data_IF_472175217810
#
_entry.id   IF_472175217810
#
_cell.length_a   1.000
_cell.length_b   1.000
_cell.length_c   1.000
_cell.angle_alpha   90.00
_cell.angle_beta   90.00
_cell.angle_gamma   90.00
#
_symmetry.space_group_name_H-M   'P 1'
#
loop_
_entity.id
_entity.type
_entity.pdbx_description
1 polymer ?
#
# COMPACT_ATOMS: atom_id res chain seq x y z
N UNK A 1 -41.43 33.16 -16.34
CA UNK A 1 -41.92 33.17 -14.61
C UNK A 1 -42.34 31.85 -14.15
N UNK A 2 -41.78 30.63 -14.12
CA UNK A 2 -42.42 29.63 -14.11
C UNK A 2 -41.57 28.89 -12.48
N UNK A 3 -42.91 29.17 -11.51
CA UNK A 3 -42.38 28.74 -9.96
C UNK A 3 -42.19 27.09 -9.53
N UNK A 4 -41.20 26.73 -9.88
CA UNK A 4 -40.93 25.17 -9.41
C UNK A 4 -41.28 25.31 -8.24
N UNK A 5 -42.46 23.77 -7.54
CA UNK A 5 -42.79 23.75 -6.61
C UNK A 5 -42.13 22.55 -6.50
N UNK A 6 -41.09 22.98 -5.11
CA UNK A 6 -40.54 21.62 -4.17
C UNK A 6 -41.69 20.74 -3.80
N UNK A 7 -41.71 19.35 -3.86
CA UNK A 7 -42.54 18.25 -3.39
C UNK A 7 -41.20 17.80 -2.31
N UNK A 8 -42.03 18.63 -0.97
CA UNK A 8 -40.99 17.55 0.09
C UNK A 8 -41.22 16.07 0.46
N UNK A 9 -40.66 15.60 0.57
CA UNK A 9 -40.76 14.19 0.81
C UNK A 9 -41.15 13.90 2.32
N UNK A 10 -42.36 13.12 2.47
CA UNK A 10 -42.46 13.02 3.88
C UNK A 10 -41.78 11.93 4.77
N UNK A 11 -41.54 12.67 5.77
CA UNK A 11 -41.05 11.87 7.06
C UNK A 11 -41.84 10.73 7.46
N UNK A 12 -40.19 9.56 7.69
CA UNK A 12 -41.68 8.77 8.95
C UNK A 12 -41.67 8.52 9.88
N UNK A 13 -42.68 8.55 10.55
CA UNK A 13 -43.78 8.96 11.96
C UNK A 13 -42.68 7.66 12.91
N UNK A 14 -41.98 8.48 13.55
CA UNK A 14 -41.23 7.53 14.81
C UNK A 14 -42.26 7.12 15.99
N UNK A 15 -43.27 5.92 15.92
CA UNK A 15 -43.98 5.49 16.96
C UNK A 15 -42.89 4.83 17.82
N UNK A 16 -42.95 6.07 18.90
CA UNK A 16 -42.85 5.75 20.44
C UNK A 16 -43.93 5.18 21.21
N UNK A 17 -43.28 3.78 21.10
CA UNK A 17 -43.90 2.79 22.45
C UNK A 17 -43.89 3.30 24.19
N UNK A 18 -45.24 3.71 24.38
CA UNK A 18 -45.35 3.93 25.70
C UNK A 18 -45.61 2.75 26.50
N UNK A 19 -44.72 2.55 27.84
CA UNK A 19 -44.83 1.49 28.58
C UNK A 19 -45.91 1.74 29.75
N UNK A 20 -47.13 2.05 29.90
CA UNK A 20 -48.37 1.79 30.70
C UNK A 20 -48.05 0.46 31.19
N UNK A 21 -47.29 0.62 32.59
CA UNK A 21 -48.23 0.55 33.58
C UNK A 21 -49.48 -0.95 33.77
N UNK A 22 -49.13 -1.73 34.94
CA UNK A 22 -49.77 -2.50 35.44
C UNK A 22 -49.28 -4.21 35.27
N UNK A 23 -49.29 -4.53 36.24
CA UNK A 23 -50.20 -5.31 37.33
C UNK A 23 -48.84 -5.98 38.56
N UNK A 24 -49.68 -5.96 39.27
CA UNK A 24 -48.75 -6.10 40.69
C UNK A 24 -49.49 -7.13 41.39
N UNK A 25 -49.18 -8.74 41.07
CA UNK A 25 -49.24 -9.81 41.74
C UNK A 25 -48.90 -11.21 41.04
N UNK A 26 -47.81 -10.79 41.32
CA UNK A 26 -46.42 -12.40 41.05
C UNK A 26 -45.46 -12.47 41.27
N UNK A 27 -44.90 -13.29 42.85
CA UNK A 27 -43.57 -13.02 42.90
C UNK A 27 -43.06 -14.46 43.10
N UNK A 28 -42.34 -14.33 41.71
CA UNK A 28 -41.30 -15.31 41.26
C UNK A 28 -40.31 -16.11 42.72
N UNK A 29 -40.81 -17.25 43.31
CA UNK A 29 -39.78 -17.47 44.29
C UNK A 29 -38.46 -17.93 43.32
N UNK A 30 -37.27 -16.98 44.49
CA UNK A 30 -36.16 -16.85 43.82
C UNK A 30 -35.82 -18.49 43.93
N UNK A 31 -34.96 -18.78 42.63
CA UNK A 31 -34.23 -20.01 42.12
C UNK A 31 -33.05 -19.98 43.25
N UNK A 32 -33.12 -21.21 43.38
CA UNK A 32 -31.76 -21.61 44.36
C UNK A 32 -30.59 -21.73 44.06
N UNK A 33 -29.93 -20.52 44.31
CA UNK A 33 -28.29 -20.15 43.88
C UNK A 33 -27.79 -21.73 43.75
N UNK A 34 -27.56 -21.99 42.50
CA UNK A 34 -26.30 -23.24 42.08
C UNK A 34 -25.15 -22.69 43.44
N UNK A 35 -24.84 -24.03 43.89
CA UNK A 35 -23.41 -23.72 44.72
C UNK A 35 -22.40 -23.62 43.67
N UNK A 36 -21.63 -22.28 43.76
CA UNK A 36 -20.71 -21.90 43.22
C UNK A 36 -19.49 -22.87 43.07
N UNK A 37 -19.17 -23.63 42.65
CA UNK A 37 -17.81 -24.60 41.92
C UNK A 37 -16.97 -23.65 42.05
N UNK A 38 -15.97 -23.86 43.40
CA UNK A 38 -14.41 -23.19 43.32
C UNK A 38 -14.31 -23.79 41.77
N UNK A 39 -13.85 -22.10 41.35
CA UNK A 39 -13.41 -22.25 39.62
C UNK A 39 -11.68 -22.48 40.21
N UNK A 40 -10.55 -23.70 39.50
CA UNK A 40 -9.62 -23.55 40.08
C UNK A 40 -8.66 -22.78 39.20
N UNK A 41 -8.76 -21.80 39.40
CA UNK A 41 -7.88 -20.13 39.05
C UNK A 41 -7.19 -19.92 40.42
N UNK A 42 -5.94 -20.52 40.14
CA UNK A 42 -5.01 -20.19 41.08
C UNK A 42 -4.62 -18.58 41.25
N UNK A 43 -4.22 -18.05 41.88
CA UNK A 43 -4.30 -16.57 42.10
C UNK A 43 -3.12 -16.05 42.02
N UNK A 44 -2.52 -16.66 40.64
CA UNK A 44 -1.12 -16.67 39.91
C UNK A 44 -1.13 -14.86 39.73
N UNK A 45 -2.32 -14.16 39.44
CA UNK A 45 -2.40 -13.11 39.23
C UNK A 45 -2.63 -11.66 39.94
N UNK A 46 -2.78 -11.98 41.13
CA UNK A 46 -1.91 -11.53 42.07
C UNK A 46 -0.90 -10.71 42.04
N UNK A 47 -0.19 -11.15 41.20
CA UNK A 47 1.29 -10.24 40.94
C UNK A 47 1.61 -8.37 40.97
N UNK A 48 2.26 -7.69 41.51
CA UNK A 48 1.92 -6.24 41.41
C UNK A 48 2.69 -6.16 40.09
N UNK A 49 1.94 -5.44 39.59
CA UNK A 49 1.86 -4.81 38.17
C UNK A 49 3.41 -3.65 38.33
N UNK A 50 4.67 -3.81 37.59
CA UNK A 50 5.21 -2.74 38.06
C UNK A 50 4.95 -1.82 36.82
N UNK A 51 5.10 -0.36 37.61
CA UNK A 51 4.57 0.29 37.10
C UNK A 51 5.78 1.33 36.65
N UNK A 52 6.25 1.26 35.36
CA UNK A 52 7.45 1.84 35.07
C UNK A 52 6.71 3.31 34.86
N UNK A 53 7.09 3.99 35.88
CA UNK A 53 7.36 5.73 35.81
C UNK A 53 7.58 6.29 34.20
N UNK A 54 6.81 6.30 33.80
CA UNK A 54 7.14 7.18 31.88
C UNK A 54 7.65 8.19 32.55
N UNK A 55 9.07 8.34 31.11
CA UNK A 55 10.13 9.50 31.36
C UNK A 55 8.94 10.95 31.43
N UNK A 56 8.15 10.88 31.43
CA UNK A 56 7.49 12.78 31.31
C UNK A 56 7.30 12.59 33.54
N UNK A 57 7.30 11.86 34.62
CA UNK A 57 7.26 11.54 35.48
C UNK A 57 8.83 12.05 35.88
N UNK A 58 9.89 12.08 35.62
CA UNK A 58 10.92 12.07 36.38
C UNK A 58 11.50 13.19 35.68
N UNK A 59 10.71 14.11 35.42
CA UNK A 59 11.10 15.81 34.71
C UNK A 59 10.59 16.91 35.89
N UNK A 60 9.74 16.18 37.02
CA UNK A 60 9.71 17.06 37.86
C UNK A 60 10.60 17.28 39.00
N UNK A 61 11.09 16.16 39.31
CA UNK A 61 12.05 16.02 40.53
C UNK A 61 13.50 15.74 39.76
N UNK A 62 14.49 16.39 39.45
CA UNK A 62 15.70 16.42 39.83
C UNK A 62 16.53 18.22 39.84
N UNK A 63 17.28 18.58 40.52
CA UNK A 63 17.96 20.45 40.20
C UNK A 63 19.42 19.78 39.57
N UNK A 64 19.61 21.62 38.81
CA UNK A 64 20.65 21.45 37.82
C UNK A 64 21.76 21.02 37.55
N UNK A 65 21.99 19.70 38.02
CA UNK A 65 23.71 19.78 37.76
C UNK A 65 23.34 18.00 37.63
N UNK A 66 23.62 17.49 36.37
CA UNK A 66 24.27 16.37 36.75
C UNK A 66 25.53 15.95 35.96
N UNK A 67 26.40 15.15 36.18
CA UNK A 67 27.62 14.88 35.84
C UNK A 67 27.86 14.66 34.75
N UNK A 68 29.31 14.69 33.83
CA UNK A 68 29.42 13.82 32.44
C UNK A 68 29.49 12.68 32.77
N UNK A 69 28.85 11.76 32.06
CA UNK A 69 28.97 9.98 31.98
C UNK A 69 29.92 9.80 30.61
N UNK A 70 30.87 9.04 30.99
CA UNK A 70 32.15 8.43 30.40
C UNK A 70 31.93 7.34 29.57
N UNK A 71 31.36 7.17 28.56
CA UNK A 71 30.89 5.76 28.13
C UNK A 71 32.69 4.81 28.05
N UNK A 72 32.27 3.76 28.84
CA UNK A 72 32.62 2.41 28.92
C UNK A 72 33.10 1.72 27.68
N UNK A 73 33.89 1.40 27.18
CA UNK A 73 33.98 0.47 26.05
C UNK A 73 34.37 -1.32 26.11
N UNK A 74 33.07 -1.77 26.50
CA UNK A 74 33.31 -3.34 26.62
C UNK A 74 33.63 -3.79 25.15
N UNK A 75 34.47 -4.80 25.49
CA UNK A 75 35.36 -6.07 24.39
C UNK A 75 34.30 -6.93 23.61
N UNK A 76 34.68 -7.48 22.78
CA UNK A 76 33.07 -8.24 21.71
C UNK A 76 33.63 -9.22 21.71
N UNK A 77 33.97 -10.26 22.57
CA UNK A 77 34.46 -11.85 22.40
C UNK A 77 33.04 -12.76 23.05
N UNK A 78 32.41 -13.36 22.32
CA UNK A 78 31.39 -14.55 23.11
C UNK A 78 30.85 -14.95 21.16
N UNK A 79 31.02 -16.52 20.50
CA UNK A 79 30.53 -17.11 19.76
C UNK A 79 29.19 -17.69 20.50
N UNK A 80 28.43 -17.40 20.43
CA UNK A 80 26.72 -17.96 20.43
C UNK A 80 25.30 -17.07 20.68
N UNK A 81 24.88 -17.07 18.85
CA UNK A 81 23.91 -15.79 18.53
C UNK A 81 22.61 -16.59 18.51
N UNK A 82 21.55 -16.66 18.87
CA UNK A 82 20.12 -17.51 18.97
C UNK A 82 19.41 -16.39 17.98
N UNK A 83 19.08 -16.66 17.04
CA UNK A 83 18.28 -15.74 15.56
C UNK A 83 17.09 -15.36 15.75
N UNK A 84 16.85 -14.89 17.57
CA UNK A 84 15.66 -14.48 17.92
C UNK A 84 16.05 -13.38 19.05
N UNK A 85 16.99 -12.51 18.74
CA UNK A 85 17.10 -10.88 19.25
C UNK A 85 15.62 -10.16 19.30
N UNK A 86 15.22 -10.20 20.79
CA UNK A 86 14.26 -8.97 20.86
C UNK A 86 14.99 -7.04 20.48
N UNK A 87 14.27 -6.71 20.08
CA UNK A 87 15.14 -5.66 19.74
C UNK A 87 15.44 -5.04 21.11
N UNK A 88 16.53 -4.49 21.58
CA UNK A 88 17.68 -3.81 22.37
C UNK A 88 16.75 -2.56 22.55
N UNK A 89 15.95 -2.44 24.01
CA UNK A 89 15.13 -0.93 24.21
C UNK A 89 16.19 0.13 24.13
N UNK A 90 17.47 -0.18 23.87
CA UNK A 90 18.35 1.27 23.81
C UNK A 90 19.23 1.42 22.72
N UNK A 91 18.50 0.74 21.61
CA UNK A 91 19.50 0.88 20.11
C UNK A 91 18.47 2.53 19.66
N UNK A 92 19.60 3.35 19.84
CA UNK A 92 19.18 4.60 19.43
C UNK A 92 19.47 4.83 17.77
N UNK A 93 20.25 3.88 17.03
CA UNK A 93 20.40 3.73 15.75
C UNK A 93 19.37 4.50 14.52
N UNK A 94 18.10 3.23 15.02
CA UNK A 94 16.81 3.52 13.87
C UNK A 94 16.68 5.09 14.15
N UNK A 95 16.39 5.93 15.20
CA UNK A 95 16.31 7.25 15.32
C UNK A 95 17.13 8.38 15.23
N UNK A 96 18.42 7.72 15.10
CA UNK A 96 19.89 8.89 14.69
C UNK A 96 19.27 8.00 13.38
N UNK A 97 19.29 7.34 12.60
CA UNK A 97 19.38 7.53 11.13
C UNK A 97 18.26 8.09 10.44
N UNK A 98 16.93 8.22 10.99
CA UNK A 98 15.86 9.11 10.50
C UNK A 98 16.13 10.21 10.58
N UNK A 99 17.09 11.09 11.37
CA UNK A 99 17.68 12.36 11.62
C UNK A 99 18.96 12.64 10.56
N UNK A 100 19.08 11.71 10.30
CA UNK A 100 20.50 11.94 9.41
C UNK A 100 19.79 11.77 8.08
N UNK A 101 18.56 11.49 7.09
CA UNK A 101 18.34 11.54 6.38
C UNK A 101 17.32 12.76 6.45
N UNK A 102 16.63 13.03 7.32
CA UNK A 102 16.12 14.41 7.37
C UNK A 102 17.14 15.90 6.86
N UNK A 103 18.25 15.58 7.14
CA UNK A 103 19.56 16.34 7.06
C UNK A 103 20.25 16.14 5.51
N UNK A 104 19.72 15.49 4.81
CA UNK A 104 20.23 15.23 3.60
C UNK A 104 21.03 13.68 3.14
N UNK A 105 20.84 13.12 3.86
CA UNK A 105 22.37 12.55 3.72
C UNK A 105 21.82 10.58 3.00
N UNK A 106 22.33 10.26 2.14
CA UNK A 106 22.04 9.20 1.38
C UNK A 106 22.35 8.19 2.19
N UNK A 107 21.50 6.92 1.75
CA UNK A 107 21.55 5.60 2.51
C UNK A 107 22.97 4.72 2.87
N UNK A 108 23.74 4.87 2.11
CA UNK A 108 25.30 4.04 2.15
C UNK A 108 26.06 5.35 3.09
N UNK A 109 25.83 6.54 2.84
CA UNK A 109 26.45 7.07 3.77
C UNK A 109 25.77 7.30 5.19
N UNK A 110 24.54 6.82 5.62
CA UNK A 110 24.44 6.69 6.73
C UNK A 110 24.89 5.17 7.11
N UNK A 111 24.68 4.46 6.73
CA UNK A 111 25.16 3.02 6.90
C UNK A 111 26.53 3.09 7.36
N UNK A 112 27.37 3.46 6.63
CA UNK A 112 28.61 3.79 7.42
C UNK A 112 29.10 4.54 8.60
N UNK A 113 28.15 5.29 8.93
CA UNK A 113 28.34 6.47 9.75
C UNK A 113 27.93 5.39 11.25
N UNK A 114 26.85 4.62 10.77
CA UNK A 114 26.28 3.91 12.27
C UNK A 114 26.73 2.44 12.34
N UNK A 115 27.88 1.92 11.10
CA UNK A 115 28.50 0.52 11.01
C UNK A 115 27.55 -0.33 11.36
N UNK A 116 26.06 -0.11 10.01
CA UNK A 116 25.11 -1.06 9.91
C UNK A 116 25.31 -1.01 8.38
N UNK A 117 23.87 -2.18 8.34
CA UNK A 117 24.07 -2.77 7.08
C UNK A 117 22.83 -1.81 5.77
N UNK A 118 23.03 -1.17 4.99
CA UNK A 118 22.50 -0.06 4.34
C UNK A 118 20.58 -0.47 4.20
N UNK A 119 20.79 -1.99 4.39
CA UNK A 119 19.22 -2.91 4.27
C UNK A 119 18.57 -2.15 5.56
N UNK A 120 18.93 -2.29 6.61
CA UNK A 120 18.61 -2.11 8.23
C UNK A 120 18.28 -0.51 8.19
N UNK A 121 19.36 0.44 7.32
CA UNK A 121 19.02 1.72 7.34
C UNK A 121 18.10 1.87 6.40
N UNK A 122 17.76 1.54 5.78
CA UNK A 122 16.48 1.85 4.54
C UNK A 122 14.97 1.25 5.19
N UNK A 123 15.00 0.28 5.74
CA UNK A 123 13.76 -0.34 6.61
C UNK A 123 13.76 0.96 7.76
N UNK A 124 14.43 1.10 8.21
CA UNK A 124 14.78 2.34 9.60
C UNK A 124 13.71 3.66 8.81
N UNK A 125 14.31 4.09 7.72
CA UNK A 125 14.10 5.66 7.67
C UNK A 125 12.83 5.49 6.14
N UNK A 126 12.41 4.12 6.63
CA UNK A 126 11.02 4.17 5.33
C UNK A 126 11.07 4.41 4.31
N UNK A 127 12.46 4.08 3.74
CA UNK A 127 12.42 3.91 2.42
C UNK A 127 12.14 2.62 2.01
N UNK A 128 10.68 2.02 1.37
CA UNK A 128 10.68 0.88 1.08
C UNK A 128 11.33 0.47 -0.50
N UNK A 129 12.57 -0.31 -0.49
CA UNK A 129 12.80 -0.93 -1.47
C UNK A 129 11.59 -1.50 -2.61
N UNK A 130 11.68 -0.11 -3.65
CA UNK A 130 11.02 -0.82 -4.99
C UNK A 130 11.87 -1.82 -4.72
N UNK A 131 11.81 -3.14 -4.74
CA UNK A 131 12.74 -4.03 -4.69
C UNK A 131 12.31 -4.45 -6.28
N UNK A 132 14.20 -4.42 -6.47
CA UNK A 132 14.85 -5.09 -7.63
C UNK A 132 14.65 -6.47 -7.13
N UNK A 133 14.12 -7.43 -7.05
CA UNK A 133 13.97 -9.01 -7.18
C UNK A 133 14.58 -9.16 -8.09
N UNK A 134 15.82 -9.90 -7.59
CA UNK A 134 16.63 -10.43 -8.46
C UNK A 134 16.16 -11.67 -9.65
N UNK A 135 15.98 -10.89 -10.81
CA UNK A 135 15.36 -11.44 -12.05
C UNK A 135 15.82 -12.69 -12.23
N UNK A 136 14.94 -13.35 -13.05
CA UNK A 136 14.22 -15.24 -13.06
C UNK A 136 15.78 -15.20 -13.78
N UNK A 137 16.95 -15.39 -13.58
CA UNK A 137 18.32 -15.97 -14.36
C UNK A 137 17.48 -17.04 -15.43
N UNK A 138 17.45 -16.80 -16.27
CA UNK A 138 17.66 -17.43 -17.56
C UNK A 138 19.18 -17.08 -18.50
N UNK A 139 20.22 -17.05 -17.77
CA UNK A 139 21.23 -17.24 -18.93
C UNK A 139 22.50 -16.62 -18.48
N UNK A 140 23.18 -16.76 -17.58
CA UNK A 140 24.38 -16.12 -18.03
C UNK A 140 25.24 -14.91 -17.73
N UNK A 141 26.03 -14.16 -16.93
CA UNK A 141 27.16 -13.45 -16.73
C UNK A 141 26.88 -12.06 -17.66
N UNK A 142 26.62 -11.01 -16.70
CA UNK A 142 27.44 -10.08 -16.62
C UNK A 142 27.12 -9.23 -15.43
N UNK A 143 27.76 -9.35 -14.56
CA UNK A 143 28.28 -8.56 -13.49
C UNK A 143 29.04 -7.39 -14.14
N UNK A 144 28.81 -6.27 -14.55
CA UNK A 144 29.52 -5.49 -15.19
C UNK A 144 28.41 -4.33 -15.33
N UNK A 145 29.42 -2.88 -15.07
CA UNK A 145 28.07 -1.49 -14.66
C UNK A 145 27.16 -1.62 -15.92
N UNK A 146 25.87 -1.04 -15.92
CA UNK A 146 25.06 -0.54 -16.78
C UNK A 146 25.62 0.53 -17.18
N UNK A 147 26.13 0.78 -18.17
CA UNK A 147 26.76 1.81 -18.85
C UNK A 147 25.81 3.09 -19.18
N UNK A 148 26.13 4.43 -19.00
CA UNK A 148 24.59 4.92 -19.60
C UNK A 148 24.45 4.86 -20.77
N UNK A 149 24.95 4.49 -21.96
CA UNK A 149 25.10 4.02 -23.01
C UNK A 149 23.82 2.64 -23.19
N UNK A 150 23.81 1.81 -22.59
CA UNK A 150 22.68 0.74 -22.14
C UNK A 150 21.52 1.35 -21.77
N UNK A 151 21.32 2.76 -20.80
CA UNK A 151 19.95 3.58 -20.93
C UNK A 151 19.50 4.65 -22.21
N UNK A 152 20.57 4.59 -22.68
CA UNK A 152 20.11 5.86 -23.77
C UNK A 152 19.47 4.90 -24.77
N UNK A 153 20.07 3.57 -25.25
CA UNK A 153 19.83 2.84 -26.15
C UNK A 153 18.35 2.22 -25.74
N UNK A 154 17.83 1.40 -24.33
CA UNK A 154 16.63 1.18 -23.82
C UNK A 154 15.67 2.37 -24.16
N UNK A 155 15.96 3.61 -23.65
CA UNK A 155 15.32 4.64 -23.86
C UNK A 155 14.68 4.87 -25.57
N UNK A 156 15.74 5.16 -26.55
CA UNK A 156 15.41 4.96 -27.79
C UNK A 156 14.56 3.59 -28.56
N UNK A 157 14.61 2.33 -28.03
CA UNK A 157 14.16 1.81 -28.42
C UNK A 157 12.27 1.59 -28.00
N UNK A 158 12.63 2.15 -26.44
CA UNK A 158 10.91 2.08 -25.80
C UNK A 158 10.28 3.76 -26.96
N UNK A 159 11.10 4.69 -26.84
CA UNK A 159 10.76 5.61 -27.79
C UNK A 159 9.94 5.15 -29.57
N UNK A 160 10.74 4.08 -29.98
CA UNK A 160 10.66 4.01 -31.30
C UNK A 160 9.18 3.05 -31.12
N UNK A 161 8.95 2.01 -30.31
CA UNK A 161 7.98 1.08 -29.98
C UNK A 161 6.87 2.29 -29.72
N UNK A 162 6.65 3.50 -28.64
CA UNK A 162 5.91 4.14 -28.49
C UNK A 162 5.20 4.69 -29.64
N UNK A 163 6.18 5.36 -30.65
CA UNK A 163 5.26 6.25 -31.84
C UNK A 163 4.65 5.14 -32.55
N UNK A 164 5.42 3.74 -33.12
CA UNK A 164 4.84 3.35 -33.90
C UNK A 164 3.75 2.68 -33.78
N UNK A 165 3.51 2.40 -31.93
CA UNK A 165 2.25 2.15 -31.29
C UNK A 165 1.19 3.08 -31.40
N UNK A 166 1.22 4.47 -31.19
CA UNK A 166 0.60 5.61 -31.85
C UNK A 166 0.27 5.56 -33.48
N UNK A 167 0.84 5.58 -33.94
CA UNK A 167 0.86 5.59 -35.46
C UNK A 167 -0.60 4.02 -35.91
N UNK A 168 0.12 3.32 -35.47
CA UNK A 168 -0.73 2.04 -35.62
C UNK A 168 -2.42 2.02 -34.46
N UNK A 169 -2.31 3.03 -33.32
CA UNK A 169 -3.53 3.19 -32.75
C UNK A 169 -4.35 4.06 -33.65
N UNK A 170 -3.89 5.53 -34.13
CA UNK A 170 -4.22 6.70 -34.50
C UNK A 170 -5.74 6.04 -35.63
N UNK A 171 -5.17 4.99 -36.41
CA UNK A 171 -6.23 4.60 -37.43
C UNK A 171 -7.18 3.19 -36.57
N UNK A 172 -6.90 2.86 -35.79
CA UNK A 172 -7.66 1.82 -34.98
C UNK A 172 -8.48 2.35 -34.30
N UNK A 173 -8.35 3.22 -33.89
CA UNK A 173 -9.32 4.64 -32.64
C UNK A 173 -10.45 5.35 -33.35
N UNK A 174 -10.17 5.40 -34.76
CA UNK A 174 -11.75 5.81 -35.58
C UNK A 174 -12.34 4.44 -36.24
N UNK A 175 -11.98 3.49 -36.20
CA UNK A 175 -12.38 2.47 -36.64
C UNK A 175 -12.82 1.16 -35.87
N UNK A 176 -12.42 1.20 -34.39
CA UNK A 176 -12.76 -0.16 -33.84
C UNK A 176 -13.05 0.74 -32.72
N UNK A 177 -14.19 1.11 -31.99
CA UNK A 177 -14.86 1.14 -30.67
C UNK A 177 -14.85 0.72 -29.60
N UNK A 178 -14.66 -0.52 -29.64
CA UNK A 178 -13.83 -1.24 -28.42
C UNK A 178 -12.57 -0.68 -28.12
N UNK A 179 -11.47 -1.01 -28.95
CA UNK A 179 -10.49 -0.50 -28.94
C UNK A 179 -10.18 0.99 -28.58
N UNK A 180 -11.04 1.72 -28.91
CA UNK A 180 -11.00 3.58 -28.67
C UNK A 180 -11.59 3.83 -26.86
N UNK A 181 -12.62 2.71 -26.94
CA UNK A 181 -12.78 2.69 -25.38
C UNK A 181 -11.98 2.05 -24.24
N UNK A 182 -11.48 0.92 -24.95
CA UNK A 182 -10.47 0.63 -23.89
C UNK A 182 -9.37 1.23 -23.49
N UNK A 183 -8.72 2.14 -25.02
CA UNK A 183 -7.38 3.02 -24.49
C UNK A 183 -8.28 4.27 -23.79
N UNK A 184 -9.38 4.44 -23.86
CA UNK A 184 -9.95 5.42 -22.85
C UNK A 184 -10.22 5.50 -21.34
N UNK A 185 -10.53 3.90 -21.32
CA UNK A 185 -10.00 3.52 -20.20
C UNK A 185 -9.17 3.17 -19.26
N UNK A 186 -7.98 3.26 -20.02
CA UNK A 186 -6.79 3.06 -19.92
C UNK A 186 -5.84 4.46 -19.34
N UNK A 187 -6.25 5.40 -20.44
CA UNK A 187 -5.90 6.92 -20.08
C UNK A 187 -6.21 7.44 -18.93
N UNK A 188 -7.93 6.55 -18.04
CA UNK A 188 -8.31 7.45 -17.13
C UNK A 188 -7.57 6.61 -16.01
N UNK A 189 -7.26 5.52 -15.80
CA UNK A 189 -6.23 4.98 -14.67
C UNK A 189 -4.93 4.09 -14.67
N UNK A 190 -4.68 4.41 -15.56
CA UNK A 190 -2.70 4.06 -16.01
C UNK A 190 -1.62 5.81 -15.85
N UNK A 191 -0.81 4.89 -15.38
CA UNK A 191 0.45 5.43 -15.18
C UNK A 191 1.90 4.77 -16.32
N UNK A 192 1.93 5.16 -17.22
CA UNK A 192 3.11 4.42 -18.20
C UNK A 192 5.01 5.11 -17.90
N UNK A 193 5.62 4.15 -17.29
CA UNK A 193 6.54 4.28 -16.81
C UNK A 193 8.00 3.80 -18.23
N UNK A 194 9.10 4.04 -18.15
CA UNK A 194 9.68 3.48 -19.09
C UNK A 194 10.20 1.63 -19.18
N UNK A 195 9.62 1.23 -17.79
CA UNK A 195 10.13 0.00 -17.34
C UNK A 195 8.30 -0.80 -17.09
N UNK A 196 7.74 -0.10 -16.67
CA UNK A 196 6.41 -0.47 -16.43
C UNK A 196 4.91 0.16 -16.57
N UNK A 197 3.91 -0.65 -16.71
CA UNK A 197 2.70 -0.18 -16.36
C UNK A 197 1.66 0.04 -15.30
N UNK A 198 1.84 0.85 -14.84
CA UNK A 198 1.61 1.26 -13.31
C UNK A 198 -0.26 1.58 -13.40
N UNK A 199 -1.60 0.56 -13.07
CA UNK A 199 -3.10 0.58 -13.00
C UNK A 199 -3.68 1.07 -11.56
N UNK A 200 -3.98 2.05 -11.36
CA UNK A 200 -4.59 2.89 -9.92
C UNK A 200 -5.89 3.75 -10.21
N UNK A 201 -6.74 3.53 -9.51
CA UNK A 201 -8.14 4.18 -10.11
C UNK A 201 -8.36 3.54 -8.07
N UNK A 202 -10.10 5.10 -8.04
CA UNK A 202 -10.61 5.01 -6.89
C UNK A 202 -11.94 3.91 -7.05
N UNK A 203 -11.45 3.16 -8.53
CA UNK A 203 -13.10 1.91 -8.37
C UNK A 203 -12.24 0.69 -8.83
N UNK A 204 -12.11 -0.25 -8.08
CA UNK A 204 -11.63 -1.91 -8.16
C UNK A 204 -12.29 -2.16 -9.71
N UNK A 205 -13.22 -1.51 -10.35
CA UNK A 205 -13.97 -2.26 -11.31
C UNK A 205 -13.42 -2.03 -12.61
N UNK A 206 -13.00 -0.46 -12.31
CA UNK A 206 -11.78 0.18 -13.58
C UNK A 206 -10.67 -0.58 -13.89
N UNK A 207 -10.55 -1.12 -12.54
CA UNK A 207 -8.53 -1.34 -12.77
C UNK A 207 -8.68 -2.79 -13.30
N UNK A 208 -10.15 -3.88 -12.89
CA UNK A 208 -9.99 -5.01 -13.27
C UNK A 208 -10.33 -4.77 -14.82
N UNK A 209 -11.09 -4.60 -14.79
CA UNK A 209 -11.68 -4.10 -16.59
C UNK A 209 -9.89 -3.62 -17.38
N UNK A 210 -9.38 -2.87 -16.93
CA UNK A 210 -8.46 -2.25 -17.79
C UNK A 210 -7.40 -3.37 -18.03
N UNK A 211 -7.21 -4.17 -16.73
CA UNK A 211 -6.12 -5.20 -17.55
C UNK A 211 -6.93 -6.60 -17.91
N UNK A 212 -7.86 -6.63 -17.49
CA UNK A 212 -8.87 -7.69 -18.35
C UNK A 212 -8.29 -6.88 -19.77
N UNK A 213 -9.44 -6.15 -20.47
CA UNK A 213 -8.36 -5.35 -21.46
C UNK A 213 -7.27 -6.06 -22.23
N UNK A 214 -6.33 -5.44 -21.10
CA UNK A 214 -5.15 -5.38 -21.55
C UNK A 214 -4.45 -7.16 -22.11
N UNK A 215 -4.70 -8.44 -21.36
CA UNK A 215 -4.72 -9.44 -21.57
C UNK A 215 -5.33 -9.61 -22.92
N UNK A 216 -6.60 -9.72 -23.28
CA UNK A 216 -7.19 -9.37 -24.43
C UNK A 216 -6.24 -8.80 -25.95
N UNK A 217 -5.99 -7.86 -25.57
CA UNK A 217 -5.57 -6.67 -26.34
C UNK A 217 -4.35 -6.83 -26.47
N UNK A 218 -3.41 -7.46 -26.16
CA UNK A 218 -2.00 -6.87 -25.58
C UNK A 218 -0.97 -8.18 -25.05
N UNK A 219 -1.36 -9.49 -25.50
CA UNK A 219 -1.32 -10.38 -24.61
C UNK A 219 -0.62 -10.49 -23.52
N UNK A 220 -1.44 -9.66 -22.56
CA UNK A 220 -0.22 -10.00 -20.98
C UNK A 220 0.09 -10.94 -20.38
N UNK A 221 1.15 -11.44 -20.70
CA UNK A 221 2.16 -12.14 -18.90
C UNK A 221 1.62 -11.72 -17.64
N UNK A 222 0.77 -12.90 -17.17
CA UNK A 222 0.30 -13.23 -16.05
C UNK A 222 1.87 -12.89 -14.89
N UNK A 223 2.89 -13.43 -15.39
CA UNK A 223 4.02 -13.57 -14.44
C UNK A 223 4.82 -12.00 -14.09
N UNK A 224 4.26 -11.24 -15.43
CA UNK A 224 4.71 -9.85 -15.07
C UNK A 224 3.54 -8.57 -13.99
N UNK A 225 2.34 -8.82 -13.92
CA UNK A 225 1.46 -9.06 -13.10
C UNK A 225 2.36 -8.87 -11.51
N UNK A 226 2.24 -7.87 -10.84
CA UNK A 226 2.07 -7.71 -9.37
C UNK A 226 1.01 -6.56 -8.59
N UNK A 227 0.79 -6.68 -7.79
CA UNK A 227 -0.21 -5.92 -7.51
C UNK A 227 -0.08 -5.41 -5.74
N UNK A 228 -0.33 -4.25 -5.58
CA UNK A 228 -0.56 -3.95 -4.34
C UNK A 228 -1.68 -3.61 -4.05
N UNK A 229 -2.08 -4.12 -3.00
CA UNK A 229 -3.10 -3.97 -2.03
C UNK A 229 -2.77 -2.96 -0.90
N UNK A 230 -3.54 -1.73 -0.31
CA UNK A 230 -3.59 -0.72 0.66
C UNK A 230 -4.84 -0.90 0.99
N UNK A 231 -4.89 -0.94 2.62
CA UNK A 231 -6.15 -1.61 3.03
C UNK A 231 -6.03 -0.68 4.17
N UNK A 232 -6.99 0.18 4.40
CA UNK A 232 -7.07 0.90 6.01
C UNK A 232 -7.40 -0.50 6.78
N UNK A 233 -7.63 0.44 8.50
CA UNK A 233 -7.18 -0.96 9.79
C UNK A 233 -8.59 -1.21 9.68
N UNK A 234 -9.39 -1.48 9.32
CA UNK A 234 -10.67 -2.09 9.48
C UNK A 234 -10.81 -2.93 8.84
N UNK A 235 -10.47 -3.27 7.68
CA UNK A 235 -10.16 -4.21 6.62
C UNK A 235 -9.35 -5.73 6.67
N UNK A 236 -10.23 -6.63 6.89
CA UNK A 236 -9.17 -8.14 6.96
C UNK A 236 -8.35 -8.39 5.53
N UNK A 237 -6.72 -7.95 5.73
CA UNK A 237 -5.97 -7.85 4.98
C UNK A 237 -5.75 -9.24 3.94
N UNK A 238 -5.62 -10.39 5.02
CA UNK A 238 -5.81 -11.70 4.24
C UNK A 238 -6.88 -11.99 3.53
N UNK A 239 -8.49 -11.74 4.03
CA UNK A 239 -9.37 -11.79 2.67
C UNK A 239 -9.35 -10.98 1.56
N UNK A 240 -9.27 -9.57 2.13
CA UNK A 240 -9.06 -8.80 1.14
C UNK A 240 -7.94 -9.35 0.02
N UNK A 241 -6.77 -10.08 0.25
CA UNK A 241 -5.58 -10.44 -0.76
C UNK A 241 -6.58 -11.54 -1.25
N UNK A 242 -7.24 -12.40 -1.12
CA UNK A 242 -7.56 -13.60 -1.71
C UNK A 242 -8.76 -13.20 -2.25
N UNK A 243 -9.45 -12.28 -2.20
CA UNK A 243 -10.31 -11.87 -2.99
C UNK A 243 -10.14 -11.09 -4.44
N UNK A 244 -8.86 -9.98 -4.17
CA UNK A 244 -8.30 -9.13 -5.00
C UNK A 244 -7.58 -10.68 -5.95
N UNK A 245 -6.61 -11.66 -5.74
CA UNK A 245 -6.16 -12.34 -6.01
C UNK A 245 -6.98 -13.12 -7.42
N UNK A 246 -8.33 -13.26 -6.29
CA UNK A 246 -9.82 -14.16 -7.73
C UNK A 246 -9.63 -13.29 -8.46
N UNK A 247 -10.53 -11.76 -8.39
CA UNK A 247 -10.95 -10.88 -8.69
C UNK A 247 -10.07 -10.01 -9.90
N UNK A 248 -9.02 -9.86 -9.97
CA UNK A 248 -7.55 -10.08 -10.47
C UNK A 248 -7.06 -10.88 -11.67
N UNK A 249 -7.65 -12.17 -11.46
CA UNK A 249 -6.97 -13.66 -11.80
C UNK A 249 -5.13 -13.73 -11.64
N UNK A 250 -5.01 -13.31 -10.72
CA UNK A 250 -3.67 -13.69 -10.79
C UNK A 250 -3.44 -14.63 -9.13
N UNK A 251 -2.09 -14.86 -9.21
CA UNK A 251 -1.92 -15.87 -8.17
C UNK A 251 -1.86 -14.99 -6.68
N UNK A 252 -2.20 -15.20 -5.70
CA UNK A 252 -2.01 -14.67 -4.30
C UNK A 252 -0.92 -14.49 -3.77
N UNK A 253 -0.18 -15.22 -4.38
CA UNK A 253 1.61 -14.97 -3.90
C UNK A 253 2.08 -13.22 -5.24
N UNK A 254 1.27 -12.93 -5.61
CA UNK A 254 1.92 -11.95 -6.57
C UNK A 254 0.84 -10.70 -5.89
N UNK A 255 0.04 -10.67 -4.95
CA UNK A 255 -0.64 -9.96 -3.99
C UNK A 255 0.29 -9.63 -2.74
N UNK A 256 0.67 -8.21 -2.74
CA UNK A 256 1.21 -7.67 -1.49
C UNK A 256 0.24 -7.07 -0.72
N UNK A 257 -0.08 -6.80 0.52
CA UNK A 257 -1.01 -6.18 1.12
C UNK A 257 -0.38 -5.10 2.17
N UNK A 258 -0.19 -3.87 2.47
CA UNK A 258 -0.06 -2.89 2.99
C UNK A 258 -0.85 -2.06 3.63
N UNK A 259 -0.74 -1.23 5.05
CA UNK A 259 -1.61 -0.66 5.94
C UNK A 259 -1.41 0.72 5.43
N UNK A 260 -2.61 1.16 4.66
CA UNK A 260 -2.81 2.54 4.58
C UNK A 260 -2.81 3.20 6.02
N UNK A 261 -1.21 4.18 6.02
CA UNK A 261 -1.79 5.04 7.27
C UNK A 261 -2.64 5.70 7.59
N UNK A 262 -3.04 6.56 6.41
CA UNK A 262 -4.11 7.82 6.71
C UNK A 262 -5.28 7.49 5.30
N UNK A 263 -6.03 5.97 5.38
CA UNK A 263 -7.22 5.78 5.00
C UNK A 263 -8.12 6.96 4.80
N UNK A 264 -8.87 7.19 3.45
CA UNK A 264 -10.55 8.30 3.39
C UNK A 264 -10.94 7.60 4.69
N UNK A 265 -11.46 6.37 4.65
CA UNK A 265 -12.41 5.88 5.30
C UNK A 265 -11.77 4.44 5.94
N UNK A 266 -11.70 3.96 7.40
CA UNK A 266 -11.20 2.72 8.10
C UNK A 266 -11.51 1.58 7.27
N UNK A 267 -12.60 1.39 6.08
CA UNK A 267 -12.80 0.04 5.68
C UNK A 267 -12.46 0.55 4.00
N UNK A 268 -11.67 1.77 3.68
CA UNK A 268 -10.84 2.08 2.31
C UNK A 268 -10.06 0.69 1.87
N UNK A 269 -10.06 0.54 0.81
CA UNK A 269 -9.02 -0.17 0.05
C UNK A 269 -8.86 0.72 -1.25
N UNK A 270 -7.06 0.69 -1.76
CA UNK A 270 -7.31 0.81 -2.80
C UNK A 270 -5.82 -0.24 -3.39
N UNK A 271 -6.37 -0.33 -4.71
CA UNK A 271 -5.60 -1.47 -5.62
C UNK A 271 -4.56 -0.49 -6.64
N UNK A 272 -3.17 -0.91 -6.72
CA UNK A 272 -2.24 -1.01 -7.44
C UNK A 272 -1.77 -2.09 -8.28
N UNK A 273 -2.29 -1.97 -9.33
CA UNK A 273 -1.22 -2.96 -10.03
C UNK A 273 -0.42 -2.28 -11.10
N UNK A 274 0.82 -3.01 -10.99
CA UNK A 274 1.99 -3.23 -11.95
C UNK A 274 2.55 -4.21 -12.68
N UNK A 275 2.77 -3.87 -14.13
CA UNK A 275 3.31 -4.64 -14.83
C UNK A 275 4.25 -3.91 -15.43
N UNK A 276 5.21 -5.38 -14.71
CA UNK A 276 6.68 -4.97 -15.00
C UNK A 276 6.78 -5.77 -16.80
N UNK A 277 6.62 -4.80 -17.68
CA UNK A 277 6.78 -4.86 -19.01
C UNK A 277 6.86 -3.82 -19.91
N UNK A 278 8.35 -3.17 -20.15
CA UNK A 278 8.52 -2.18 -20.66
C UNK A 278 8.26 -2.06 -22.14
N UNK A 279 7.62 -2.89 -22.92
CA UNK A 279 7.29 -2.71 -24.54
C UNK A 279 5.88 -2.58 -23.88
N UNK A 280 5.25 -3.37 -23.61
CA UNK A 280 4.05 -3.06 -23.10
C UNK A 280 3.69 -1.85 -22.37
N UNK A 281 4.19 -0.89 -21.59
CA UNK A 281 4.19 0.32 -21.12
C UNK A 281 4.69 1.25 -22.68
N UNK A 282 5.56 0.96 -22.88
CA UNK A 282 5.47 1.92 -24.48
C UNK A 282 4.40 1.78 -25.55
N UNK A 283 4.16 0.55 -25.32
CA UNK A 283 2.95 0.63 -26.58
C UNK A 283 1.74 1.14 -25.87
N UNK A 284 1.15 1.10 -24.42
CA UNK A 284 0.49 2.17 -24.03
C UNK A 284 0.42 3.49 -23.99
N UNK A 285 1.71 3.79 -24.08
CA UNK A 285 2.05 5.14 -23.46
C UNK A 285 1.75 5.45 -25.03
N UNK A 286 2.16 5.10 -26.13
CA UNK A 286 1.94 5.28 -27.77
C UNK A 286 0.42 5.31 -28.25
N UNK A 287 -0.21 4.57 -27.34
CA UNK A 287 -1.73 4.00 -27.77
C UNK A 287 -3.16 5.51 -27.26
N UNK A 288 -1.88 6.07 -25.80
CA UNK A 288 -3.13 7.48 -24.89
C UNK A 288 -2.34 8.50 -26.16
N UNK A 289 -1.40 8.55 -26.36
CA UNK A 289 -0.72 9.44 -27.25
C UNK A 289 -1.66 10.36 -28.54
N UNK A 290 -1.89 8.71 -29.13
CA UNK A 290 -2.69 9.04 -30.24
C UNK A 290 -4.26 9.43 -29.65
N UNK A 291 -4.53 8.82 -28.55
CA UNK A 291 -6.17 9.41 -28.55
C UNK A 291 -5.94 10.58 -28.22
N UNK A 292 -5.08 11.52 -27.01
CA UNK A 292 -4.57 12.43 -27.24
C UNK A 292 -4.70 13.76 -28.11
N UNK A 293 -3.97 13.45 -28.81
CA UNK A 293 -3.80 14.44 -29.88
C UNK A 293 -5.05 14.18 -30.90
N UNK A 294 -5.65 13.28 -31.25
CA UNK A 294 -6.83 13.27 -31.99
C UNK A 294 -7.87 14.22 -31.38
N UNK A 295 -8.09 14.11 -30.24
CA UNK A 295 -8.57 15.14 -29.75
C UNK A 295 -8.61 17.07 -29.82
N UNK A 296 -6.98 16.85 -29.73
CA UNK A 296 -6.34 18.34 -29.91
C UNK A 296 -7.00 18.80 -31.28
N UNK A 297 -7.23 17.93 -32.72
CA UNK A 297 -7.53 18.08 -33.91
C UNK A 297 -8.70 18.26 -34.38
N UNK A 298 -9.74 17.99 -33.35
CA UNK A 298 -11.04 18.04 -33.99
C UNK A 298 -11.26 19.42 -33.31
N UNK A 299 -11.91 20.01 -34.62
CA UNK A 299 -12.50 21.45 -34.91
C UNK A 299 -13.41 21.68 -33.76
N UNK A 300 -13.38 22.77 -33.15
CA UNK A 300 -14.18 23.37 -31.89
C UNK A 300 -15.26 23.87 -32.54
N UNK A 301 -16.02 23.22 -33.42
CA UNK A 301 -17.29 23.81 -33.83
C UNK A 301 -18.45 22.67 -33.69
N UNK A 302 -18.49 22.03 -33.58
CA UNK A 302 -19.35 20.58 -32.99
C UNK A 302 -20.44 20.89 -31.91
N UNK A 303 -20.10 21.40 -30.58
CA UNK A 303 -20.92 21.35 -29.62
C UNK A 303 -21.20 22.76 -29.11
#
# INVERSE_FOLDING_TARGET
MDTDTRREPPHPDVVTADPARGDAADRPVAPAVPAQQELPFDDESDQPIPYALTARARRTVAPASLPALRIVGGDPDGPDGDPGGEADPHDTRPARARALRRAGLDVRTIASRLSVDDLLVRAWVGETLTAVLPEPTDGASARGGATADGAAVADGAAGEIRRLAAAGAAVRLQRDPAFAAGVGLLTAVSEADAHALTLAGPRAEVVVRALGWLRTTADLDDRRVRVVLRVGRAVAADASRHEWATRLRVPVTRVTVTRWAAPPFPTASEVLVRVRDPQLAARVGGWCDALLAGAESAPAEAF
#
